data_IF_564365204336
#
_entry.id   IF_564365204336
#
_cell.length_a   1.000
_cell.length_b   1.000
_cell.length_c   1.000
_cell.angle_alpha   90.00
_cell.angle_beta   90.00
_cell.angle_gamma   90.00
#
_symmetry.space_group_name_H-M   'P 1'
#
loop_
_entity.id
_entity.type
_entity.pdbx_description
1 polymer ?
#
# COMPACT_ATOMS: atom_id res chain seq x y z
N UNK A 1 29.61 -16.29 -3.21
CA UNK A 1 28.67 -16.53 -1.95
C UNK A 1 29.23 -16.85 -0.36
N UNK A 2 29.57 -16.07 0.34
CA UNK A 2 30.10 -15.98 1.89
C UNK A 2 28.97 -16.81 2.13
N UNK A 3 29.61 -17.70 3.54
CA UNK A 3 28.46 -18.11 4.22
C UNK A 3 27.42 -17.60 5.39
N UNK A 4 28.01 -15.96 5.30
CA UNK A 4 27.06 -15.31 5.90
C UNK A 4 25.66 -14.72 5.25
N UNK A 5 26.45 -14.86 3.65
CA UNK A 5 25.43 -14.63 2.60
C UNK A 5 23.59 -15.47 2.50
N UNK A 6 24.46 -17.09 2.60
CA UNK A 6 24.08 -18.16 2.64
C UNK A 6 22.78 -17.80 3.73
N UNK A 7 23.36 -17.95 5.22
CA UNK A 7 22.29 -17.39 6.07
C UNK A 7 21.35 -16.81 6.44
N UNK A 8 21.97 -15.47 5.55
CA UNK A 8 21.00 -14.32 5.76
C UNK A 8 19.80 -14.88 4.74
N UNK A 9 20.36 -15.47 3.60
CA UNK A 9 18.81 -15.66 2.40
C UNK A 9 18.17 -16.90 2.98
N UNK A 10 18.71 -17.77 4.17
CA UNK A 10 17.80 -18.97 4.71
C UNK A 10 17.12 -18.10 5.68
N UNK A 11 17.22 -17.37 6.25
CA UNK A 11 16.58 -16.41 7.39
C UNK A 11 15.45 -15.78 6.71
N UNK A 12 15.30 -15.30 5.49
CA UNK A 12 14.78 -14.72 4.52
C UNK A 12 13.86 -15.38 4.05
N UNK A 13 14.33 -16.40 3.13
CA UNK A 13 12.89 -17.66 3.31
C UNK A 13 12.47 -17.95 4.53
N UNK A 14 12.59 -18.33 5.29
CA UNK A 14 12.63 -19.07 6.95
C UNK A 14 11.50 -18.07 6.98
N UNK A 15 11.74 -16.10 7.11
CA UNK A 15 10.73 -15.35 7.46
C UNK A 15 9.57 -15.24 6.54
N UNK A 16 9.87 -15.19 5.11
CA UNK A 16 8.84 -15.48 4.38
C UNK A 16 7.76 -16.62 4.43
N UNK A 17 8.37 -17.87 4.36
CA UNK A 17 7.34 -19.37 4.94
C UNK A 17 6.04 -19.40 5.99
N UNK A 18 7.42 -18.25 6.80
CA UNK A 18 6.52 -18.08 8.29
C UNK A 18 5.35 -17.76 7.93
N UNK A 19 5.64 -15.92 7.56
CA UNK A 19 4.72 -15.12 7.16
C UNK A 19 4.00 -15.90 6.13
N UNK A 20 3.57 -16.45 5.19
CA UNK A 20 2.71 -17.04 4.20
C UNK A 20 2.20 -18.27 5.05
N UNK A 21 2.98 -18.93 6.12
CA UNK A 21 1.95 -20.33 7.30
C UNK A 21 1.22 -19.33 8.09
N UNK A 22 1.81 -18.09 8.60
CA UNK A 22 0.82 -16.89 9.52
C UNK A 22 -0.04 -16.44 8.56
N UNK A 23 -0.40 -16.22 7.22
CA UNK A 23 -1.40 -15.67 6.55
C UNK A 23 -2.55 -16.65 5.74
N UNK A 24 -1.74 -17.56 5.84
CA UNK A 24 -3.03 -19.59 5.66
C UNK A 24 -3.55 -19.27 6.79
N UNK A 25 -2.82 -19.57 8.31
CA UNK A 25 -3.72 -19.60 9.17
C UNK A 25 -4.41 -18.30 9.76
N UNK A 26 -4.07 -16.96 9.65
CA UNK A 26 -4.75 -15.84 9.80
C UNK A 26 -5.89 -16.03 8.65
N UNK A 27 -6.24 -16.79 7.62
CA UNK A 27 -7.33 -16.73 6.78
C UNK A 27 -8.32 -17.99 7.71
N UNK A 28 -7.72 -18.94 8.07
CA UNK A 28 -8.58 -20.00 9.42
C UNK A 28 -9.13 -19.33 10.63
N UNK A 29 -8.20 -18.70 11.03
CA UNK A 29 -8.29 -17.87 12.02
C UNK A 29 -9.32 -16.40 12.21
N UNK A 30 -9.46 -15.97 11.34
CA UNK A 30 -10.29 -15.04 10.69
C UNK A 30 -11.19 -15.53 10.65
N UNK A 31 -11.87 -16.52 9.72
CA UNK A 31 -13.00 -17.27 10.22
C UNK A 31 -13.72 -17.82 11.23
N UNK A 32 -12.49 -18.44 12.15
CA UNK A 32 -12.70 -18.56 13.30
C UNK A 32 -12.97 -16.85 14.58
N UNK A 33 -12.18 -15.84 14.19
CA UNK A 33 -12.71 -15.13 15.14
C UNK A 33 -13.98 -13.74 14.83
N UNK A 34 -13.94 -13.94 13.19
CA UNK A 34 -15.75 -13.27 12.99
C UNK A 34 -17.04 -13.95 13.58
N UNK A 35 -16.57 -15.34 13.83
CA UNK A 35 -17.37 -16.08 14.67
C UNK A 35 -17.59 -16.07 16.17
N UNK A 36 -16.94 -15.24 16.61
CA UNK A 36 -16.50 -15.13 18.28
C UNK A 36 -17.74 -14.10 19.07
N UNK A 37 -18.49 -13.84 18.09
CA UNK A 37 -19.86 -13.09 18.37
C UNK A 37 -21.09 -13.50 17.87
N UNK A 38 -21.47 -14.23 17.03
CA UNK A 38 -22.57 -14.84 16.01
C UNK A 38 -22.92 -16.37 16.07
N UNK A 39 -23.70 -16.46 16.90
CA UNK A 39 -24.54 -17.52 17.33
C UNK A 39 -24.46 -19.14 16.39
N UNK A 40 -24.43 -20.00 17.41
CA UNK A 40 -24.58 -21.41 16.87
C UNK A 40 -25.66 -21.42 15.49
N UNK A 41 -26.61 -20.32 15.40
CA UNK A 41 -27.65 -20.86 14.40
C UNK A 41 -26.74 -20.34 13.29
N UNK A 42 -25.76 -19.58 12.84
CA UNK A 42 -24.53 -18.67 11.89
C UNK A 42 -23.87 -20.10 11.45
N UNK A 43 -23.52 -20.81 12.52
CA UNK A 43 -22.59 -22.06 11.68
C UNK A 43 -23.40 -23.24 11.63
N UNK A 44 -24.89 -23.48 11.54
CA UNK A 44 -25.57 -24.49 11.12
C UNK A 44 -26.24 -23.69 9.68
N UNK A 45 -26.23 -22.48 9.79
CA UNK A 45 -27.07 -22.13 8.27
C UNK A 45 -25.53 -21.77 7.47
N UNK A 46 -24.35 -22.00 7.90
CA UNK A 46 -23.14 -21.95 7.05
C UNK A 46 -22.85 -23.22 6.31
N UNK A 47 -23.61 -24.22 6.85
CA UNK A 47 -23.49 -25.62 6.58
C UNK A 47 -23.99 -25.85 5.01
N UNK A 48 -24.82 -25.31 4.81
CA UNK A 48 -25.51 -25.05 3.86
C UNK A 48 -25.16 -24.14 2.24
N UNK A 49 -25.73 -24.54 1.44
CA UNK A 49 -24.70 -23.69 0.06
C UNK A 49 -25.33 -22.00 0.22
N UNK A 50 -26.43 -21.63 0.60
CA UNK A 50 -27.19 -20.38 0.86
C UNK A 50 -26.39 -19.72 1.94
N UNK A 51 -26.10 -20.40 3.54
CA UNK A 51 -25.29 -19.71 4.13
C UNK A 51 -24.28 -19.30 3.73
N UNK A 52 -23.44 -20.68 3.96
CA UNK A 52 -21.87 -20.31 2.88
C UNK A 52 -21.79 -19.50 1.90
N UNK A 53 -23.08 -19.08 1.27
CA UNK A 53 -22.58 -18.05 0.14
C UNK A 53 -22.81 -16.95 0.95
N UNK A 54 -23.93 -16.46 2.10
CA UNK A 54 -24.43 -15.47 2.81
C UNK A 54 -22.73 -14.86 3.52
N UNK A 55 -22.22 -15.72 4.25
CA UNK A 55 -21.03 -15.92 5.07
C UNK A 55 -19.69 -15.35 4.21
N UNK A 56 -19.65 -15.70 2.97
CA UNK A 56 -18.37 -15.27 1.90
C UNK A 56 -18.79 -14.08 1.17
N UNK A 57 -20.15 -13.82 1.21
CA UNK A 57 -20.67 -12.47 0.59
C UNK A 57 -20.03 -11.19 1.85
N UNK A 58 -21.01 -11.14 2.69
CA UNK A 58 -20.31 -10.61 4.08
C UNK A 58 -18.50 -9.53 4.05
N UNK A 59 -18.15 -11.20 3.69
CA UNK A 59 -16.54 -11.10 4.18
C UNK A 59 -15.85 -10.26 3.14
N UNK A 60 -16.50 -10.49 1.75
CA UNK A 60 -15.86 -10.37 0.19
C UNK A 60 -16.29 -8.89 0.65
N UNK A 61 -17.43 -8.56 0.77
CA UNK A 61 -18.22 -6.69 1.06
C UNK A 61 -17.08 -6.33 1.86
N UNK A 62 -16.98 -6.93 3.18
CA UNK A 62 -15.63 -6.05 4.26
C UNK A 62 -14.35 -5.71 3.53
N UNK A 63 -14.18 -7.03 2.92
CA UNK A 63 -12.31 -6.83 2.05
C UNK A 63 -12.61 -5.92 0.63
N UNK A 64 -14.10 -5.58 0.15
CA UNK A 64 -14.01 -4.40 -1.00
C UNK A 64 -13.81 -3.15 -0.46
N UNK A 65 -14.58 -3.19 0.98
CA UNK A 65 -14.70 -2.00 1.82
C UNK A 65 -13.31 -1.50 2.15
N UNK A 66 -12.18 -1.96 2.85
CA UNK A 66 -10.90 -2.24 3.01
C UNK A 66 -9.58 -1.89 1.99
N UNK A 67 -10.26 -2.38 0.79
CA UNK A 67 -9.48 -2.23 -0.84
C UNK A 67 -9.54 -1.15 -1.01
N UNK A 68 -10.81 0.05 -1.05
CA UNK A 68 -11.23 1.04 -1.66
C UNK A 68 -10.72 1.70 -0.37
N UNK A 69 -10.61 1.87 0.40
CA UNK A 69 -9.94 2.75 1.77
C UNK A 69 -8.91 2.50 1.09
N UNK A 70 -7.91 1.47 1.15
CA UNK A 70 -6.70 1.74 1.04
C UNK A 70 -6.09 2.58 -0.43
N UNK A 71 -6.82 1.63 -1.25
CA UNK A 71 -7.13 2.70 -3.12
C UNK A 71 -7.17 4.37 -2.26
N UNK A 72 -8.06 4.66 -1.99
CA UNK A 72 -7.90 6.28 -1.52
C UNK A 72 -6.85 6.43 -0.68
N UNK A 73 -6.28 6.08 0.21
CA UNK A 73 -5.11 6.57 0.53
C UNK A 73 -3.67 6.27 -0.15
N UNK A 74 -3.81 5.72 -0.87
CA UNK A 74 -2.27 5.52 -1.91
C UNK A 74 -2.84 6.57 -3.08
N UNK A 75 -3.97 7.11 -3.75
CA UNK A 75 -4.20 7.59 -4.74
C UNK A 75 -3.89 9.44 -3.35
N UNK A 76 -4.24 9.42 -2.61
CA UNK A 76 -4.07 10.83 -1.48
C UNK A 76 -2.38 11.27 -1.92
N UNK A 77 -1.89 9.49 -1.18
CA UNK A 77 -0.39 9.92 -1.46
C UNK A 77 0.65 10.45 -3.25
N UNK A 78 -0.19 9.42 -3.90
CA UNK A 78 0.31 10.11 -4.95
C UNK A 78 -0.01 11.59 -5.50
N UNK A 79 -1.02 11.93 -4.70
CA UNK A 79 -1.50 13.61 -5.37
C UNK A 79 -0.20 14.61 -4.89
N UNK A 80 0.05 13.93 -3.18
CA UNK A 80 1.15 14.82 -2.53
C UNK A 80 2.25 15.06 -3.28
N UNK A 81 2.87 13.78 -3.79
CA UNK A 81 3.87 13.50 -4.70
C UNK A 81 4.24 14.15 -5.96
N UNK A 82 3.01 14.32 -6.61
CA UNK A 82 2.86 15.44 -7.75
C UNK A 82 2.84 16.38 -7.45
N UNK A 83 2.26 17.04 -5.86
CA UNK A 83 2.23 18.21 -5.79
C UNK A 83 4.06 18.71 -5.42
N UNK A 84 4.42 18.16 -4.36
CA UNK A 84 5.66 18.38 -4.35
C UNK A 84 6.99 17.97 -5.60
N UNK A 85 6.38 17.25 -6.13
CA UNK A 85 7.37 17.63 -7.29
C UNK A 85 7.23 19.04 -8.66
N UNK A 86 5.99 19.37 -8.64
CA UNK A 86 5.86 20.85 -8.96
C UNK A 86 6.67 21.59 -8.05
N UNK A 87 6.33 21.97 -7.06
CA UNK A 87 7.12 22.51 -6.08
C UNK A 87 8.65 22.52 -6.07
N UNK A 88 9.27 21.52 -6.00
CA UNK A 88 10.40 21.28 -7.01
C UNK A 88 10.58 21.60 -8.15
N UNK A 89 9.90 21.43 -9.25
CA UNK A 89 10.25 22.14 -10.41
C UNK A 89 10.33 23.92 -10.30
N UNK A 90 9.01 24.16 -9.62
CA UNK A 90 9.37 25.93 -9.24
C UNK A 90 10.35 26.14 -8.33
N UNK A 91 10.62 25.62 -7.70
CA UNK A 91 11.98 26.23 -6.41
C UNK A 91 13.02 26.42 -7.70
N UNK A 92 13.52 25.14 -8.03
CA UNK A 92 14.41 25.09 -9.25
C UNK A 92 14.47 25.88 -10.20
N UNK A 93 13.71 26.48 -11.04
CA UNK A 93 13.54 27.92 -11.53
C UNK A 93 13.78 28.96 -10.57
N UNK A 94 13.44 29.51 -9.96
CA UNK A 94 13.60 30.51 -8.79
C UNK A 94 14.97 30.67 -8.51
N UNK A 95 15.57 29.18 -8.58
CA UNK A 95 17.21 29.12 -8.14
C UNK A 95 17.63 29.20 -9.21
N UNK A 96 17.58 29.09 -10.10
CA UNK A 96 18.20 29.47 -11.46
C UNK A 96 18.27 30.87 -11.77
N UNK A 97 17.16 31.76 -11.37
CA UNK A 97 17.19 32.81 -11.81
C UNK A 97 17.79 33.79 -10.80
N UNK A 98 18.09 33.21 -9.48
CA UNK A 98 18.66 34.20 -8.56
C UNK A 98 20.10 33.82 -8.93
N UNK A 99 20.43 32.78 -9.03
CA UNK A 99 22.17 32.50 -9.92
C UNK A 99 22.00 33.82 -10.83
N UNK A 100 21.18 33.64 -12.14
CA UNK A 100 21.48 34.61 -13.27
C UNK A 100 21.61 35.98 -12.67
N UNK A 101 20.71 36.83 -11.48
CA UNK A 101 21.01 37.67 -11.11
C UNK A 101 22.08 38.05 -10.48
N UNK A 102 22.75 37.09 -9.32
CA UNK A 102 23.94 37.50 -8.93
C UNK A 102 24.94 37.60 -9.95
N UNK A 103 24.90 36.44 -11.55
CA UNK A 103 25.76 37.05 -11.88
C UNK A 103 25.90 38.12 -12.44
N UNK A 104 24.94 38.62 -12.75
CA UNK A 104 24.46 39.86 -13.17
C UNK A 104 24.49 41.22 -12.35
N UNK A 105 24.94 40.79 -11.02
CA UNK A 105 25.09 42.10 -9.90
C UNK A 105 26.72 41.94 -10.18
N UNK A 106 27.40 40.72 -9.74
CA UNK A 106 28.89 40.85 -10.17
C UNK A 106 29.51 41.37 -11.39
N UNK A 107 28.89 41.18 -12.48
CA UNK A 107 29.29 41.97 -13.79
C UNK A 107 28.99 43.41 -13.99
N UNK A 108 28.41 43.83 -13.00
CA UNK A 108 28.20 45.11 -13.08
C UNK A 108 28.97 45.99 -11.83
N UNK A 109 29.77 45.08 -10.86
CA UNK A 109 30.30 45.51 -9.64
C UNK A 109 29.24 45.92 -8.53
N UNK A 110 27.84 45.26 -8.64
CA UNK A 110 27.27 45.69 -7.77
C UNK A 110 27.29 44.79 -6.71
N UNK A 111 28.06 44.54 -5.37
CA UNK A 111 28.42 43.49 -4.37
C UNK A 111 27.41 43.56 -3.33
N UNK A 112 26.71 44.65 -2.96
CA UNK A 112 25.42 44.74 -2.19
C UNK A 112 24.15 44.11 -2.93
N UNK A 113 23.82 44.17 -4.16
CA UNK A 113 22.70 43.60 -4.74
C UNK A 113 23.33 41.77 -4.82
N UNK A 114 24.34 41.60 -5.24
CA UNK A 114 24.91 39.85 -4.94
C UNK A 114 25.03 39.62 -3.89
N UNK A 115 25.15 40.42 -3.01
CA UNK A 115 25.17 39.44 -1.53
C UNK A 115 23.34 39.11 -1.34
N UNK A 116 22.73 39.81 -1.56
CA UNK A 116 21.08 39.60 -1.61
C UNK A 116 20.53 38.60 -2.45
N UNK A 117 20.54 38.93 -3.86
CA UNK A 117 20.63 37.41 -4.28
C UNK A 117 21.41 36.29 -3.76
N UNK A 118 22.50 36.11 -3.68
CA UNK A 118 23.20 34.72 -2.92
C UNK A 118 22.58 34.41 -1.79
N UNK A 119 22.17 35.08 -1.17
CA UNK A 119 21.38 34.87 -0.05
C UNK A 119 19.81 33.89 -0.47
N UNK A 120 19.21 34.87 -1.24
CA UNK A 120 17.70 34.13 -1.86
C UNK A 120 17.84 32.77 -2.37
N UNK A 121 19.53 32.46 -2.98
CA UNK A 121 19.84 31.46 -3.77
C UNK A 121 19.52 30.49 -2.80
N UNK A 122 20.82 30.67 -1.58
CA UNK A 122 20.77 29.83 -0.57
C UNK A 122 19.37 29.24 0.33
N UNK A 123 18.46 30.02 -0.04
CA UNK A 123 17.25 29.97 0.93
C UNK A 123 16.66 28.86 0.07
N UNK A 124 16.69 28.90 -1.44
CA UNK A 124 16.04 28.18 -2.61
C UNK A 124 16.59 26.72 -2.76
N UNK A 125 17.92 27.07 -2.22
CA UNK A 125 18.46 25.66 -2.25
C UNK A 125 18.52 24.59 -1.08
N UNK A 126 18.59 25.04 0.04
CA UNK A 126 17.67 24.48 1.38
C UNK A 126 16.52 24.55 1.30
N UNK A 127 15.22 25.05 0.83
CA UNK A 127 13.94 24.19 0.23
C UNK A 127 14.01 23.74 -0.33
N UNK A 128 14.99 23.83 -1.81
CA UNK A 128 14.78 22.04 -2.53
C UNK A 128 15.46 21.10 -2.12
N UNK A 129 16.46 21.16 -1.25
CA UNK A 129 16.83 19.90 -0.29
C UNK A 129 16.26 19.43 0.51
N UNK A 130 15.30 20.13 1.14
CA UNK A 130 14.02 19.90 2.16
C UNK A 130 13.20 19.00 1.27
N UNK A 131 12.74 19.67 0.30
CA UNK A 131 11.45 18.88 -0.80
C UNK A 131 11.88 17.61 -1.29
N UNK A 132 13.19 17.53 -2.01
CA UNK A 132 13.60 16.37 -2.33
C UNK A 132 13.71 15.14 -1.52
N UNK A 133 14.17 15.45 -0.36
CA UNK A 133 14.11 14.77 1.24
C UNK A 133 12.99 13.93 1.42
N UNK A 134 12.07 14.88 1.44
CA UNK A 134 9.92 14.77 1.38
C UNK A 134 9.41 14.37 0.69
N UNK A 135 10.17 14.37 -0.86
CA UNK A 135 9.48 13.70 -1.59
C UNK A 135 10.00 12.17 -2.30
N UNK A 136 11.23 11.72 -1.33
CA UNK A 136 12.00 10.23 -1.08
C UNK A 136 11.26 9.63 -0.37
N UNK A 137 10.83 9.84 1.11
CA UNK A 137 9.78 9.85 1.70
C UNK A 137 8.52 9.27 1.71
N UNK A 138 7.69 10.31 0.55
CA UNK A 138 6.45 10.09 0.43
C UNK A 138 6.27 9.04 -0.75
N UNK A 139 7.54 8.73 -1.88
CA UNK A 139 7.58 8.21 -2.64
C UNK A 139 7.56 6.26 -1.90
N UNK A 140 8.96 6.45 -1.40
CA UNK A 140 9.14 5.13 -0.48
C UNK A 140 7.58 4.51 0.45
N UNK A 141 6.75 5.47 1.15
CA UNK A 141 5.50 5.36 1.62
C UNK A 141 4.85 5.07 0.22
N UNK A 142 4.85 5.60 -0.70
CA UNK A 142 3.58 5.03 -1.63
C UNK A 142 3.69 3.91 -2.02
N UNK A 143 5.02 3.52 -2.30
CA UNK A 143 5.79 2.23 -2.57
C UNK A 143 4.91 0.64 -1.56
N UNK A 144 4.99 0.98 -0.30
CA UNK A 144 4.60 -0.12 0.84
C UNK A 144 2.72 0.13 0.49
N UNK A 145 2.36 1.41 0.57
CA UNK A 145 0.55 1.34 0.16
C UNK A 145 0.09 0.49 -1.04
N UNK A 146 1.52 0.65 -2.48
CA UNK A 146 0.79 -0.37 -3.06
C UNK A 146 0.55 -1.48 -2.98
N UNK A 147 2.01 -2.17 -2.54
CA UNK A 147 2.19 -3.87 -2.27
C UNK A 147 0.51 -3.84 -1.15
N UNK A 148 0.52 -2.86 -0.41
CA UNK A 148 -0.76 -3.40 0.67
C UNK A 148 -1.89 -3.46 -0.12
N UNK A 149 -2.11 -2.92 -1.10
CA UNK A 149 -3.44 -2.69 -1.67
C UNK A 149 -3.58 -3.95 -3.02
N UNK A 150 -2.21 -4.01 -3.84
CA UNK A 150 -1.97 -5.41 -4.07
C UNK A 150 -2.25 -6.65 -3.38
N UNK A 151 -1.92 -6.68 -2.44
CA UNK A 151 -2.20 -7.79 -0.99
C UNK A 151 -3.43 -7.95 -0.93
N UNK A 152 -4.26 -6.85 -0.72
CA UNK A 152 -5.78 -6.63 -0.61
C UNK A 152 -6.32 -7.61 -1.71
N UNK A 153 -6.14 -7.00 -2.82
CA UNK A 153 -6.61 -6.98 -4.33
C UNK A 153 -6.37 -9.06 -4.24
N UNK A 154 -5.28 -9.27 -4.53
CA UNK A 154 -4.82 -11.11 -3.87
C UNK A 154 -6.21 -11.65 -3.25
N UNK A 155 -6.12 -11.11 -1.85
CA UNK A 155 -7.02 -11.35 -0.74
C UNK A 155 -8.70 -11.88 -1.52
N UNK A 156 -8.47 -10.66 -1.80
CA UNK A 156 -10.07 -10.31 -2.28
C UNK A 156 -10.73 -11.91 -3.25
N UNK A 157 -9.29 -11.45 -4.44
CA UNK A 157 -9.77 -12.68 -5.64
C UNK A 157 -9.43 -14.07 -4.90
N UNK A 158 -8.77 -14.69 -4.12
CA UNK A 158 -8.91 -15.35 -3.26
C UNK A 158 -9.70 -16.45 -2.55
N UNK A 159 -10.18 -15.20 -1.88
CA UNK A 159 -12.30 -15.18 -1.23
C UNK A 159 -13.43 -15.64 -2.02
N UNK A 160 -13.03 -15.15 -3.14
CA UNK A 160 -14.11 -14.69 -4.46
C UNK A 160 -14.21 -16.22 -4.66
N UNK A 161 -13.25 -16.81 -4.84
CA UNK A 161 -12.31 -18.03 -5.52
C UNK A 161 -13.16 -19.66 -4.20
N UNK A 162 -12.60 -19.36 -3.21
CA UNK A 162 -13.26 -19.95 -1.86
C UNK A 162 -14.66 -19.96 -1.58
N UNK A 163 -15.68 -18.82 -2.06
CA UNK A 163 -16.56 -18.98 -1.89
C UNK A 163 -17.30 -19.89 -3.27
N UNK A 164 -16.88 -19.85 -4.08
CA UNK A 164 -17.19 -20.82 -5.55
C UNK A 164 -17.03 -22.25 -5.20
N UNK A 165 -16.07 -22.60 -4.98
CA UNK A 165 -15.83 -23.47 -4.42
C UNK A 165 -16.11 -24.51 -3.27
N UNK A 166 -16.30 -23.77 -2.52
CA UNK A 166 -17.06 -24.04 -0.85
C UNK A 166 -18.55 -24.39 -1.67
N UNK A 167 -19.26 -23.19 -2.57
CA UNK A 167 -20.36 -23.52 -2.45
C UNK A 167 -20.62 -24.74 -3.35
N UNK A 168 -19.96 -24.72 -4.24
CA UNK A 168 -20.02 -25.90 -5.38
C UNK A 168 -19.87 -27.03 -4.17
N UNK A 169 -19.15 -27.23 -3.40
CA UNK A 169 -18.70 -28.48 -2.69
C UNK A 169 -20.31 -28.66 -1.64
N UNK A 170 -20.91 -28.03 -1.59
CA UNK A 170 -22.18 -28.17 -0.58
C UNK A 170 -23.21 -28.59 -1.39
N UNK A 171 -23.54 -28.00 -2.66
CA UNK A 171 -24.37 -27.93 -3.34
C UNK A 171 -24.16 -29.69 -3.77
N UNK A 172 -22.98 -29.97 -4.43
CA UNK A 172 -22.47 -31.73 -4.80
C UNK A 172 -23.10 -32.41 -3.58
N UNK A 173 -22.44 -32.16 -2.18
CA UNK A 173 -22.70 -32.97 -1.23
C UNK A 173 -24.46 -32.78 -0.84
N UNK A 174 -25.14 -32.04 -1.09
CA UNK A 174 -26.65 -31.42 -0.74
C UNK A 174 -27.15 -32.62 -2.46
N UNK A 175 -26.73 -32.79 -3.43
CA UNK A 175 -27.46 -33.52 -4.60
C UNK A 175 -26.71 -35.30 -3.95
N UNK A 176 -25.61 -35.42 -3.56
CA UNK A 176 -26.00 -36.86 -3.23
C UNK A 176 -26.68 -37.57 -2.31
N UNK A 177 -26.81 -36.71 -1.77
CA UNK A 177 -27.82 -36.96 -0.25
C UNK A 177 -29.39 -37.44 -0.49
N UNK A 178 -30.05 -36.22 -1.74
CA UNK A 178 -30.92 -36.29 -2.23
C UNK A 178 -30.95 -37.94 -3.28
N UNK A 179 -30.35 -38.29 -4.01
CA UNK A 179 -30.15 -39.64 -4.43
C UNK A 179 -29.87 -41.09 -3.23
N UNK A 180 -29.72 -41.12 -2.22
CA UNK A 180 -29.61 -42.10 -1.36
C UNK A 180 -30.65 -42.18 -0.28
#
# INVERSE_FOLDING_TARGET
MNLFEIVVLIAVVISIVLFIARTTQIGKRVSLRVAGTADEAIQKDAATPEGAKAYYNAAIEKKEDELQQENVRYQQMLGKISNYEDDLFHLKKDAMKADVNVNACVDRGDDEAAKVYLKEQQELNDKIDFIKNTLKEWKENADVQKEKVEVLQQQLNDLKAEKESAVLTLETAQASKAFN
#
